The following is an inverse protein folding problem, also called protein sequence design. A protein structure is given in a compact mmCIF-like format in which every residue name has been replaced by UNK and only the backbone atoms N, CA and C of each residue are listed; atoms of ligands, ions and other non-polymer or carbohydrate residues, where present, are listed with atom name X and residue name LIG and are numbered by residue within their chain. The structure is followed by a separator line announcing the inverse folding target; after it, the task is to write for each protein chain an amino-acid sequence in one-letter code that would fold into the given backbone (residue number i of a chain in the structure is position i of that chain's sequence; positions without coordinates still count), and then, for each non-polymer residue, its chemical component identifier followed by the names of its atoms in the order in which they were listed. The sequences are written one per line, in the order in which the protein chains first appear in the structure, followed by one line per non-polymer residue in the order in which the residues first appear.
data_IF_361982924500
#
_entry.id   IF_361982924500
#
_cell.length_a   1.000
_cell.length_b   1.000
_cell.length_c   1.000
_cell.angle_alpha   90.00
_cell.angle_beta   90.00
_cell.angle_gamma   90.00
#
_symmetry.space_group_name_H-M   'P 1'
#
loop_
_entity.id
_entity.type
_entity.pdbx_description
1 polymer ?
#
# COMPACT_ATOMS: atom_id res chain seq x y z
N UNK A 1 -2.74 3.54 -13.38
CA UNK A 1 -1.20 3.27 -13.38
C UNK A 1 -1.05 2.91 -11.44
N UNK A 2 0.28 2.71 -10.87
CA UNK A 2 0.15 2.21 -9.53
C UNK A 2 -0.39 3.10 -8.84
N UNK A 3 -0.11 4.72 -8.74
CA UNK A 3 -0.97 5.70 -7.76
C UNK A 3 -2.09 6.05 -7.80
N UNK A 4 -3.17 5.66 -9.38
CA UNK A 4 -4.55 5.70 -9.57
C UNK A 4 -4.66 4.10 -8.61
N UNK A 5 -4.56 3.22 -8.57
CA UNK A 5 -4.68 1.53 -8.12
C UNK A 5 -4.83 2.02 -6.60
N UNK A 6 -3.96 3.07 -6.35
CA UNK A 6 -3.35 2.66 -4.55
C UNK A 6 -4.33 3.50 -4.49
N UNK A 7 -5.01 4.89 -4.87
CA UNK A 7 -5.72 5.62 -4.32
C UNK A 7 -7.47 5.19 -4.74
N UNK A 8 -7.74 4.72 -5.55
CA UNK A 8 -8.82 4.39 -5.79
C UNK A 8 -9.55 2.52 -5.66
N UNK A 9 -8.40 2.32 -5.93
CA UNK A 9 -9.01 0.52 -5.60
C UNK A 9 -8.43 0.46 -4.36
N UNK A 10 -7.02 0.58 -3.59
CA UNK A 10 -6.26 -0.21 -2.69
C UNK A 10 -7.34 0.47 -1.18
N UNK A 11 -7.33 1.55 -1.34
CA UNK A 11 -7.61 2.18 -0.03
C UNK A 11 -9.49 1.89 0.38
N UNK A 12 -10.19 2.24 -0.80
CA UNK A 12 -11.28 1.95 -0.39
C UNK A 12 -11.58 0.88 0.20
N UNK A 13 -10.98 -0.25 -0.71
CA UNK A 13 -11.44 -1.41 -0.29
C UNK A 13 -10.87 -2.16 0.92
N UNK A 14 -9.96 -1.29 1.86
CA UNK A 14 -9.34 -1.50 2.84
C UNK A 14 -9.91 -1.01 3.91
N UNK A 15 -10.82 0.36 3.54
CA UNK A 15 -11.52 1.15 4.49
C UNK A 15 -12.40 0.13 4.80
N UNK A 16 -13.07 -0.39 3.56
CA UNK A 16 -14.50 -1.41 3.36
C UNK A 16 -14.21 -2.50 4.55
N UNK A 17 -13.33 -3.08 4.49
CA UNK A 17 -12.51 -4.48 5.33
C UNK A 17 -12.88 -3.75 6.66
N UNK A 18 -11.91 -2.97 7.20
CA UNK A 18 -11.78 -2.41 8.32
C UNK A 18 -13.18 -2.01 9.18
N UNK A 19 -14.34 -1.36 7.81
CA UNK A 19 -15.15 -0.75 8.54
C UNK A 19 -16.49 -2.70 8.61
N UNK A 20 -15.89 -3.53 7.81
CA UNK A 20 -17.23 -4.44 8.00
C UNK A 20 -16.41 -5.57 9.43
N UNK A 21 -15.52 -5.51 10.08
CA UNK A 21 -14.17 -6.06 10.92
C UNK A 21 -14.06 -7.41 9.92
N UNK A 22 -13.36 -7.29 9.00
CA UNK A 22 -13.74 -8.45 8.17
C UNK A 22 -12.46 -8.84 7.61
N UNK A 23 -11.79 -9.95 7.81
CA UNK A 23 -10.45 -10.42 7.72
C UNK A 23 -9.69 -9.88 6.63
N UNK A 24 -8.49 -9.33 7.24
CA UNK A 24 -7.45 -8.16 6.01
C UNK A 24 -6.81 -8.86 5.29
N UNK A 25 -6.60 -8.97 4.14
CA UNK A 25 -5.86 -9.54 3.29
C UNK A 25 -3.99 -9.21 3.83
N UNK A 26 -3.63 -10.72 3.93
CA UNK A 26 -2.22 -10.74 4.55
C UNK A 26 -1.00 -9.93 3.72
N UNK A 27 0.07 -10.75 3.72
CA UNK A 27 1.20 -9.74 2.57
C UNK A 27 1.14 -8.98 1.70
N UNK A 28 0.65 -7.90 1.29
CA UNK A 28 0.38 -7.55 0.23
C UNK A 28 1.63 -6.73 -0.58
N UNK A 29 2.82 -6.59 0.23
CA UNK A 29 3.97 -6.35 -0.52
C UNK A 29 4.05 -4.87 -0.88
N UNK A 30 3.39 -4.14 -0.96
CA UNK A 30 3.31 -2.89 -1.55
C UNK A 30 4.55 -1.64 -1.60
N UNK A 31 5.00 -1.69 -0.67
CA UNK A 31 6.41 -1.10 -0.59
C UNK A 31 7.28 -1.54 -1.76
N UNK A 32 7.81 -3.13 -1.94
CA UNK A 32 8.34 -3.26 -3.03
C UNK A 32 7.88 -3.17 -4.58
N UNK A 33 6.67 -2.69 -4.50
CA UNK A 33 5.82 -2.78 -5.61
C UNK A 33 6.21 -1.09 -6.16
N UNK A 34 6.02 -0.51 -4.97
CA UNK A 34 6.28 1.15 -4.98
C UNK A 34 7.35 1.61 -5.61
N UNK A 35 8.34 0.79 -4.85
CA UNK A 35 9.66 0.64 -5.14
C UNK A 35 10.68 0.78 -6.37
N UNK A 36 9.80 -0.01 -7.35
CA UNK A 36 10.17 -0.60 -8.88
C UNK A 36 9.52 0.16 -9.20
N UNK A 37 8.30 0.85 -9.21
CA UNK A 37 7.63 1.34 -9.94
C UNK A 37 7.87 2.99 -10.25
N UNK A 38 8.73 3.24 -8.95
CA UNK A 38 8.98 4.87 -8.80
C UNK A 38 10.47 4.79 -9.04
N UNK A 39 11.87 3.52 -9.44
CA UNK A 39 12.70 3.46 -9.41
C UNK A 39 13.71 4.52 -10.45
N UNK A 40 13.13 5.08 -11.76
CA UNK A 40 13.26 5.96 -12.68
C UNK A 40 12.20 7.27 -12.45
N UNK A 41 11.85 7.22 -11.68
CA UNK A 41 10.87 7.98 -10.79
C UNK A 41 12.11 9.52 -10.60
N UNK A 42 12.22 10.20 -10.60
CA UNK A 42 13.01 11.32 -9.85
C UNK A 42 12.29 12.36 -9.05
N UNK A 43 11.31 11.63 -8.09
CA UNK A 43 10.35 12.21 -7.48
C UNK A 43 10.79 11.78 -6.03
N UNK A 44 9.85 12.86 -5.03
CA UNK A 44 10.42 12.96 -3.83
C UNK A 44 9.56 11.82 -2.95
N UNK A 45 9.43 10.51 -3.40
CA UNK A 45 8.71 9.53 -3.03
C UNK A 45 9.07 8.94 -1.84
N UNK A 46 10.49 9.35 -0.60
CA UNK A 46 10.64 8.51 0.27
C UNK A 46 9.40 8.83 1.35
N UNK A 47 8.51 9.14 1.60
CA UNK A 47 7.34 9.32 2.71
C UNK A 47 6.53 8.51 2.25
N UNK A 48 5.61 8.80 0.99
CA UNK A 48 4.89 7.57 0.35
C UNK A 48 5.56 6.29 1.11
N UNK A 49 7.17 5.68 0.15
CA UNK A 49 7.37 4.19 0.26
C UNK A 49 7.23 3.97 2.24
N UNK A 50 7.55 5.21 2.90
CA UNK A 50 7.24 4.76 4.31
C UNK A 50 6.11 4.51 4.88
N UNK A 51 5.32 5.16 4.40
CA UNK A 51 3.81 5.15 4.98
C UNK A 51 3.30 3.64 4.25
N UNK A 52 3.41 3.25 2.84
CA UNK A 52 3.44 1.78 2.11
C UNK A 52 4.19 0.94 3.17
N UNK A 53 5.39 0.56 4.10
CA UNK A 53 6.09 0.17 4.99
C UNK A 53 5.11 -0.41 5.90
N UNK A 54 4.33 1.13 6.79
CA UNK A 54 3.65 0.60 7.84
C UNK A 54 2.34 -0.25 7.32
N UNK A 55 2.30 0.06 6.33
CA UNK A 55 1.03 -0.78 5.56
C UNK A 55 0.87 -2.01 5.29
N UNK A 56 2.03 -2.32 4.71
CA UNK A 56 2.81 -4.01 4.87
C UNK A 56 2.86 -4.54 6.02
N UNK A 57 3.63 -4.06 7.24
CA UNK A 57 3.73 -4.56 8.87
C UNK A 57 2.91 -4.56 9.49
N UNK A 58 1.37 -3.78 8.94
CA UNK A 58 0.42 -4.28 9.53
C UNK A 58 -0.61 -5.18 9.36
N UNK A 59 -0.45 -5.52 7.96
CA UNK A 59 -1.00 -6.52 6.71
C UNK A 59 -0.28 -8.29 7.07
N UNK A 60 1.00 -8.11 7.50
CA UNK A 60 1.86 -9.34 7.18
C UNK A 60 2.00 -10.15 8.46
N UNK A 61 1.23 -9.25 9.44
CA UNK A 61 1.90 -9.71 10.45
C UNK A 61 2.63 -9.53 11.47
N UNK A 62 3.41 -10.17 12.32
CA UNK A 62 4.28 -9.98 12.86
C UNK A 62 5.17 -11.67 12.68
#
# INVERSE_FOLDING_TARGET
TLPQWLQFVFLPRMHDLVAAEAALPGDCGIRPMAEEYFRSAQLPIRELLLALDRVDRLLGGA
#
